data_IF_965839633843
#
_entry.id   IF_965839633843
#
_cell.length_a   1.000
_cell.length_b   1.000
_cell.length_c   1.000
_cell.angle_alpha   90.00
_cell.angle_beta   90.00
_cell.angle_gamma   90.00
#
_symmetry.space_group_name_H-M   'P 1'
#
loop_
_entity.id
_entity.type
_entity.pdbx_description
1 polymer ?
#
# COMPACT_ATOMS: atom_id res chain seq x y z
N UNK A 1 -19.75 -11.42 6.38
CA UNK A 1 -18.56 -11.28 6.52
C UNK A 1 -17.74 -11.54 7.67
N UNK A 2 -16.33 -12.63 7.10
CA UNK A 2 -16.10 -13.53 8.10
C UNK A 2 -14.73 -12.61 8.77
N UNK A 3 -14.68 -11.67 9.26
CA UNK A 3 -13.29 -11.10 10.44
C UNK A 3 -13.34 -11.47 11.68
N UNK A 4 -12.08 -11.60 12.44
CA UNK A 4 -11.78 -11.78 13.43
C UNK A 4 -12.70 -10.59 14.38
N UNK A 5 -13.15 -11.41 15.40
CA UNK A 5 -13.67 -10.28 16.85
C UNK A 5 -12.84 -9.33 17.37
N UNK A 6 -11.61 -9.40 17.52
CA UNK A 6 -10.65 -8.24 17.24
C UNK A 6 -10.80 -7.28 16.32
N UNK A 7 -11.05 -7.22 14.85
CA UNK A 7 -11.35 -6.70 13.72
C UNK A 7 -12.32 -5.99 14.07
N UNK A 8 -13.65 -6.37 14.43
CA UNK A 8 -15.09 -6.03 14.40
C UNK A 8 -14.92 -5.13 15.67
N UNK A 9 -14.34 -5.18 17.00
CA UNK A 9 -14.00 -4.33 18.26
C UNK A 9 -13.12 -3.15 17.44
N UNK A 10 -12.45 -3.16 16.96
CA UNK A 10 -11.56 -1.67 16.56
C UNK A 10 -12.52 -1.40 15.48
N UNK A 11 -13.14 -1.74 14.60
CA UNK A 11 -13.96 -1.01 13.72
C UNK A 11 -15.34 -0.20 14.54
N UNK A 12 -15.83 -0.49 15.33
CA UNK A 12 -16.67 -0.22 16.61
C UNK A 12 -15.65 0.42 17.57
N UNK A 13 -15.15 0.80 18.21
CA UNK A 13 -14.40 1.31 18.51
C UNK A 13 -13.79 2.93 18.42
N UNK A 14 -14.32 3.30 17.02
CA UNK A 14 -14.21 4.50 16.69
C UNK A 14 -14.73 5.88 17.70
N UNK A 15 -14.43 6.79 18.23
CA UNK A 15 -14.68 7.75 18.84
C UNK A 15 -15.48 8.98 17.98
N UNK A 16 -15.43 8.57 16.89
CA UNK A 16 -15.48 9.81 15.45
C UNK A 16 -15.41 11.82 16.48
N UNK A 17 -14.63 11.38 16.18
CA UNK A 17 -13.99 12.88 16.84
C UNK A 17 -13.18 13.75 16.04
N UNK A 18 -13.05 13.03 14.93
CA UNK A 18 -12.47 13.17 13.60
C UNK A 18 -10.87 13.81 13.09
N UNK A 19 -10.21 13.77 14.08
CA UNK A 19 -8.99 13.27 14.04
C UNK A 19 -8.12 13.08 13.57
N UNK A 20 -8.38 12.08 12.75
CA UNK A 20 -7.19 11.32 11.46
C UNK A 20 -7.88 11.78 9.83
N UNK A 21 -9.08 12.98 9.98
CA UNK A 21 -9.69 13.39 8.84
C UNK A 21 -8.76 13.63 7.98
N UNK A 22 -8.26 14.87 8.78
CA UNK A 22 -7.00 15.96 8.20
C UNK A 22 -5.59 15.38 7.48
N UNK A 23 -5.20 13.81 8.14
CA UNK A 23 -4.05 13.70 8.25
C UNK A 23 -4.15 12.31 7.15
N UNK A 24 -5.25 12.18 6.96
CA UNK A 24 -5.33 10.71 5.83
C UNK A 24 -4.83 11.07 4.79
N UNK A 25 -4.12 11.00 3.79
CA UNK A 25 -3.60 11.66 2.35
C UNK A 25 -4.83 10.84 1.24
N UNK A 26 -5.41 9.87 1.45
CA UNK A 26 -6.91 9.49 0.69
C UNK A 26 -7.27 10.52 0.82
N UNK A 27 -7.93 11.15 1.76
CA UNK A 27 -9.16 12.14 1.87
C UNK A 27 -8.70 13.29 1.85
N UNK A 28 -7.23 13.39 1.84
CA UNK A 28 -6.69 15.07 1.23
C UNK A 28 -6.54 15.00 0.12
N UNK A 29 -6.49 13.73 -0.65
CA UNK A 29 -5.87 13.99 -2.37
C UNK A 29 -7.42 13.64 -2.90
N UNK A 30 -8.38 13.22 -2.29
CA UNK A 30 -9.38 13.14 -3.06
C UNK A 30 -10.49 14.08 -2.60
N UNK A 31 -10.40 14.94 -1.67
CA UNK A 31 -11.24 15.83 -0.88
C UNK A 31 -12.61 15.18 -0.23
N UNK A 32 -12.75 14.18 -0.52
CA UNK A 32 -14.14 13.56 0.05
C UNK A 32 -13.60 12.45 1.57
N UNK A 33 -14.69 12.57 2.52
CA UNK A 33 -14.34 11.95 3.72
C UNK A 33 -14.59 10.51 3.77
N UNK A 34 -15.48 10.17 2.87
CA UNK A 34 -15.58 8.27 2.36
C UNK A 34 -14.00 7.81 2.53
N UNK A 35 -13.14 8.78 2.35
CA UNK A 35 -11.84 8.07 2.08
C UNK A 35 -10.86 8.16 3.06
N UNK A 36 -11.90 8.87 4.20
CA UNK A 36 -11.07 8.42 5.59
C UNK A 36 -11.04 7.33 6.44
N UNK A 37 -10.22 6.75 7.24
CA UNK A 37 -10.25 5.82 8.18
C UNK A 37 -11.34 5.96 8.84
N UNK A 38 -11.84 6.86 9.36
CA UNK A 38 -13.04 7.18 10.21
C UNK A 38 -14.49 6.15 9.30
N UNK A 39 -14.75 6.72 8.35
CA UNK A 39 -15.48 6.73 7.24
C UNK A 39 -15.02 4.73 6.86
N UNK A 40 -13.87 4.41 6.69
CA UNK A 40 -13.98 2.89 6.46
C UNK A 40 -14.34 2.65 7.39
N UNK A 41 -14.11 2.68 8.97
CA UNK A 41 -14.59 2.21 10.11
C UNK A 41 -16.62 2.13 10.32
N UNK A 42 -16.96 2.85 9.82
CA UNK A 42 -18.38 3.29 9.55
C UNK A 42 -18.78 2.02 8.88
N UNK A 43 -18.06 2.18 7.43
CA UNK A 43 -18.87 1.19 6.60
C UNK A 43 -18.48 -0.37 6.92
N UNK A 44 -17.18 -0.47 7.43
CA UNK A 44 -17.36 -2.14 8.00
C UNK A 44 -18.09 -2.34 9.23
N UNK A 45 -18.29 -1.94 10.28
CA UNK A 45 -19.35 -1.58 11.00
C UNK A 45 -20.67 -1.87 9.88
N UNK A 46 -21.35 -1.45 9.34
CA UNK A 46 -22.44 -1.86 8.71
C UNK A 46 -22.56 -2.99 8.10
N UNK A 47 -21.60 -3.10 7.31
CA UNK A 47 -21.57 -4.64 6.67
C UNK A 47 -21.59 -5.69 7.74
N UNK A 48 -21.36 -5.29 9.19
CA UNK A 48 -21.28 -6.77 10.35
C UNK A 48 -22.84 -6.70 10.58
N UNK A 49 -23.22 -5.26 10.38
CA UNK A 49 -24.50 -5.29 11.25
C UNK A 49 -25.89 -5.91 9.90
N UNK A 50 -25.02 -6.07 8.93
CA UNK A 50 -25.93 -6.22 7.61
C UNK A 50 -26.59 -5.63 7.11
N UNK A 51 -26.16 -3.90 7.35
CA UNK A 51 -27.32 -2.72 6.82
C UNK A 51 -26.53 -1.90 5.55
N UNK A 52 -25.44 -3.32 5.11
CA UNK A 52 -24.79 -2.72 3.52
C UNK A 52 -24.25 -3.91 3.45
N UNK A 53 -24.24 -4.34 2.05
CA UNK A 53 -23.34 -5.21 1.55
C UNK A 53 -21.71 -4.88 1.18
N UNK A 54 -20.74 -6.41 1.67
CA UNK A 54 -19.50 -5.72 1.65
C UNK A 54 -19.07 -5.46 0.09
N UNK A 55 -19.69 -5.48 -1.15
CA UNK A 55 -18.97 -4.54 -2.38
C UNK A 55 -19.39 -3.33 -2.76
N UNK A 56 -20.27 -2.71 -1.52
CA UNK A 56 -20.39 -1.12 -1.66
C UNK A 56 -19.04 0.01 -0.59
N UNK A 57 -18.36 -1.25 -0.23
CA UNK A 57 -17.42 -0.46 0.32
C UNK A 57 -16.03 -1.36 0.08
N UNK A 58 -16.00 -2.22 -1.11
CA UNK A 58 -14.67 -2.61 -1.72
C UNK A 58 -13.78 -1.17 -2.12
N UNK A 59 -14.35 -0.81 -3.16
CA UNK A 59 -13.52 0.13 -3.69
C UNK A 59 -12.91 1.47 -2.31
N UNK A 60 -13.36 1.71 -1.05
CA UNK A 60 -12.79 2.43 -0.27
C UNK A 60 -12.24 1.81 0.26
N UNK A 61 -12.22 0.82 0.75
CA UNK A 61 -11.42 -0.25 1.73
C UNK A 61 -10.17 -0.33 0.82
N UNK A 62 -10.01 -0.47 -0.34
CA UNK A 62 -8.95 -0.99 -1.22
C UNK A 62 -7.96 0.10 -1.29
N UNK A 63 -8.79 1.81 -1.54
CA UNK A 63 -8.16 2.87 -1.90
C UNK A 63 -7.24 3.30 -0.35
N UNK A 64 -7.32 2.35 1.00
CA UNK A 64 -6.33 2.30 2.22
C UNK A 64 -5.05 2.36 1.50
N UNK A 65 -3.70 3.22 1.99
CA UNK A 65 -2.50 2.80 1.61
C UNK A 65 -1.82 2.53 2.67
N UNK A 66 -2.60 1.69 3.72
CA UNK A 66 -2.23 1.29 4.94
C UNK A 66 -1.14 2.23 5.80
N UNK A 67 -1.27 3.99 5.50
CA UNK A 67 0.29 4.23 5.90
C UNK A 67 0.29 4.93 7.95
N UNK A 68 -0.81 4.44 8.54
CA UNK A 68 -0.71 4.22 9.98
C UNK A 68 -0.67 5.32 10.65
N UNK A 69 -0.82 6.55 9.30
CA UNK A 69 -0.99 8.03 9.79
C UNK A 69 -1.77 8.16 11.02
N UNK A 70 -3.72 7.53 10.87
CA UNK A 70 -4.53 7.88 11.57
C UNK A 70 -4.07 7.30 12.82
N UNK A 71 -3.72 5.74 13.21
CA UNK A 71 -3.38 4.88 13.99
C UNK A 71 -2.35 6.21 15.35
N UNK A 72 -1.37 6.48 14.37
CA UNK A 72 -0.27 7.77 15.33
C UNK A 72 -1.08 8.94 15.80
N UNK A 73 -1.86 9.29 15.30
CA UNK A 73 -2.60 10.81 15.66
C UNK A 73 -4.09 10.18 15.95
N UNK A 74 -4.33 8.84 16.85
CA UNK A 74 -5.12 8.89 17.46
C UNK A 74 -4.90 8.73 19.17
N UNK A 75 -6.09 9.81 19.80
CA UNK A 75 -5.85 9.71 21.26
C UNK A 75 -6.21 8.55 22.07
N UNK A 76 -7.10 7.49 21.17
CA UNK A 76 -6.84 6.55 21.97
C UNK A 76 -6.01 5.32 21.33
N UNK A 77 -5.30 5.59 20.44
CA UNK A 77 -4.54 4.03 19.99
C UNK A 77 -5.41 3.61 19.22
N UNK A 78 -6.52 3.75 18.06
CA UNK A 78 -7.47 3.37 17.51
C UNK A 78 -6.42 2.86 16.30
N UNK A 79 -6.28 1.57 15.93
CA UNK A 79 -5.48 1.12 14.76
C UNK A 79 -6.44 0.75 13.72
N UNK A 80 -7.12 1.39 12.45
CA UNK A 80 -7.89 0.65 11.96
C UNK A 80 -7.22 0.61 10.84
N UNK A 81 -5.73 -0.11 10.53
CA UNK A 81 -5.00 -0.92 9.97
C UNK A 81 -5.64 -2.13 9.89
N UNK A 82 -5.82 -2.65 11.31
CA UNK A 82 -6.10 -4.21 11.43
C UNK A 82 -7.55 -5.12 10.55
N UNK A 83 -8.53 -4.24 11.13
CA UNK A 83 -10.03 -4.54 10.11
C UNK A 83 -9.38 -4.04 8.35
N UNK A 84 -8.95 -3.11 8.36
CA UNK A 84 -8.84 -3.09 6.55
C UNK A 84 -8.01 -3.94 6.22
N UNK A 85 -6.93 -4.63 6.80
CA UNK A 85 -6.10 -5.56 6.02
C UNK A 85 -7.24 -6.91 6.19
N UNK A 86 -7.81 -7.34 7.17
CA UNK A 86 -8.81 -8.54 7.46
C UNK A 86 -9.71 -8.49 6.23
N UNK A 87 -10.52 -6.95 6.23
CA UNK A 87 -11.83 -7.06 4.92
C UNK A 87 -10.98 -7.02 3.70
N UNK A 88 -9.74 -6.55 3.20
CA UNK A 88 -9.17 -6.58 2.11
C UNK A 88 -9.17 -8.01 1.58
N UNK A 89 -8.61 -9.10 2.59
CA UNK A 89 -8.82 -10.71 1.94
C UNK A 89 -10.27 -10.98 1.82
N UNK A 90 -11.34 -10.32 2.89
CA UNK A 90 -12.50 -10.96 3.09
C UNK A 90 -13.18 -10.12 1.66
N UNK A 91 -12.81 -9.40 1.13
CA UNK A 91 -13.87 -9.10 -0.47
C UNK A 91 -12.80 -9.68 -1.63
N UNK A 92 -11.15 -9.94 -1.94
CA UNK A 92 -10.81 -11.52 -2.05
C UNK A 92 -11.49 -12.40 -2.25
N UNK A 93 -11.69 -13.41 -1.07
CA UNK A 93 -12.51 -14.87 -0.79
C UNK A 93 -14.39 -14.84 -1.22
N UNK A 94 -14.33 -13.51 -1.44
CA UNK A 94 -16.13 -13.70 -1.82
C UNK A 94 -15.85 -13.09 -3.25
N UNK A 95 -14.72 -13.08 -4.17
CA UNK A 95 -14.67 -12.38 -5.35
C UNK A 95 -15.24 -11.47 -5.68
N UNK A 96 -14.89 -10.30 -4.78
CA UNK A 96 -15.69 -8.65 -4.89
C UNK A 96 -14.68 -7.91 -5.08
N UNK A 97 -13.24 -8.03 -5.67
CA UNK A 97 -12.41 -7.87 -5.90
C UNK A 97 -12.50 -6.33 -6.83
N UNK A 98 -11.94 -5.66 -6.31
CA UNK A 98 -11.97 -4.14 -8.01
C UNK A 98 -11.27 -4.87 -9.11
N UNK A 99 -11.83 -4.06 -10.31
CA UNK A 99 -11.04 -4.32 -11.26
C UNK A 99 -9.80 -3.89 -11.39
N UNK A 100 -9.40 -2.76 -11.03
CA UNK A 100 -8.44 -2.09 -11.14
C UNK A 100 -6.96 -2.88 -10.40
N UNK A 101 -7.75 -3.90 -9.16
CA UNK A 101 -6.83 -4.11 -8.59
C UNK A 101 -6.32 -5.91 -9.11
N UNK A 102 -7.58 -6.20 -9.89
CA UNK A 102 -7.14 -7.65 -10.69
C UNK A 102 -5.92 -7.26 -12.09
N UNK A 103 -6.13 -6.11 -12.47
CA UNK A 103 -5.49 -5.70 -13.64
C UNK A 103 -4.12 -5.86 -12.98
N UNK A 104 -3.95 -5.09 -11.93
CA UNK A 104 -2.77 -4.61 -11.28
C UNK A 104 -1.60 -6.06 -10.57
N UNK A 105 -1.95 -7.25 -10.31
CA UNK A 105 -2.08 -8.58 -9.95
C UNK A 105 -1.76 -9.12 -11.37
N UNK A 106 -2.13 -9.01 -12.48
CA UNK A 106 -2.17 -9.78 -13.80
C UNK A 106 -1.09 -8.71 -13.98
N UNK A 107 -1.07 -7.69 -14.29
CA UNK A 107 0.61 -7.03 -14.80
C UNK A 107 1.57 -6.79 -14.06
N UNK A 108 1.57 -7.37 -12.64
CA UNK A 108 2.42 -7.74 -11.79
C UNK A 108 2.66 -9.90 -12.25
N UNK A 109 2.04 -10.16 -12.37
CA UNK A 109 2.16 -11.49 -12.60
C UNK A 109 2.92 -11.87 -13.99
N UNK A 110 2.63 -10.90 -15.12
CA UNK A 110 3.23 -11.32 -16.12
C UNK A 110 4.49 -10.39 -16.40
N UNK A 111 4.86 -9.01 -15.67
CA UNK A 111 5.91 -8.16 -15.84
C UNK A 111 6.94 -8.32 -14.57
N UNK A 112 6.44 -9.31 -13.47
CA UNK A 112 7.50 -9.08 -12.29
C UNK A 112 7.50 -7.96 -11.40
N UNK A 113 6.68 -6.52 -11.93
CA UNK A 113 6.40 -5.09 -11.34
C UNK A 113 4.94 -4.62 -11.45
N UNK A 114 4.80 -3.96 -10.89
CA UNK A 114 3.23 -3.40 -10.67
C UNK A 114 2.62 -2.16 -12.06
N UNK A 115 4.21 -1.96 -12.43
CA UNK A 115 4.22 -1.13 -13.25
C UNK A 115 4.32 -1.65 -14.99
N UNK A 116 4.47 -3.01 -15.23
CA UNK A 116 4.30 -3.76 -16.78
C UNK A 116 5.61 -3.05 -17.74
N UNK A 117 6.37 -2.55 -17.07
CA UNK A 117 7.87 -1.61 -17.48
C UNK A 117 8.94 -2.93 -17.12
N UNK A 118 9.91 -2.17 -18.54
CA UNK A 118 11.05 -2.71 -18.41
C UNK A 118 12.17 -1.62 -17.74
N UNK A 119 13.01 -2.56 -16.84
CA UNK A 119 14.01 -1.33 -16.56
C UNK A 119 14.92 -0.87 -17.47
N UNK A 120 15.17 0.39 -17.28
CA UNK A 120 15.78 1.32 -17.97
C UNK A 120 17.66 0.84 -18.35
N UNK A 121 17.64 0.59 -19.52
CA UNK A 121 19.40 0.01 -19.36
C UNK A 121 20.41 1.58 -19.88
N UNK A 122 19.54 2.82 -18.92
CA UNK A 122 20.53 3.49 -18.58
C UNK A 122 20.96 3.61 -17.43
N UNK A 123 20.50 2.59 -16.47
CA UNK A 123 21.20 2.70 -15.18
C UNK A 123 22.07 1.49 -15.28
N UNK A 124 22.49 0.57 -16.21
CA UNK A 124 23.49 -0.51 -16.70
C UNK A 124 25.17 -0.19 -16.04
N UNK A 125 25.41 1.03 -16.75
CA UNK A 125 26.39 1.72 -16.52
C UNK A 125 26.61 2.99 -14.98
N UNK A 126 26.09 2.70 -14.43
CA UNK A 126 25.83 3.36 -13.04
C UNK A 126 26.23 2.62 -11.86
N UNK A 127 26.11 1.16 -12.03
CA UNK A 127 26.53 0.28 -10.66
C UNK A 127 27.83 -0.49 -11.17
N UNK A 128 28.42 -0.65 -9.88
CA UNK A 128 29.59 -1.55 -9.54
C UNK A 128 28.98 -3.65 -10.26
N UNK A 129 29.76 -3.78 -10.96
CA UNK A 129 29.93 -5.24 -11.40
C UNK A 129 29.82 -5.96 -9.91
N UNK A 130 30.59 -5.76 -9.27
CA UNK A 130 30.80 -6.11 -8.07
C UNK A 130 30.76 -5.34 -7.15
N UNK A 131 30.29 -5.38 -5.69
CA UNK A 131 30.43 -4.57 -4.27
C UNK A 131 29.93 -5.12 -3.32
N UNK A 132 30.90 -4.70 -1.87
CA UNK A 132 30.19 -4.89 -0.68
C UNK A 132 29.31 -4.55 -0.33
N UNK A 133 28.45 -3.63 -1.15
CA UNK A 133 27.26 -2.83 -0.88
C UNK A 133 26.80 -2.63 -1.58
N UNK A 134 25.36 -3.40 -1.28
CA UNK A 134 24.45 -3.59 -2.02
C UNK A 134 23.31 -2.60 -1.80
N UNK A 135 22.77 -1.86 -2.88
CA UNK A 135 21.61 -0.93 -3.40
C UNK A 135 20.56 -1.15 -3.07
N UNK A 136 19.34 -1.18 -2.94
CA UNK A 136 18.09 -1.52 -2.74
C UNK A 136 17.16 -0.45 -3.02
N UNK A 137 16.93 0.25 -4.26
CA UNK A 137 16.27 1.21 -4.44
C UNK A 137 14.76 1.27 -4.70
N UNK A 138 14.19 0.30 -4.89
CA UNK A 138 12.61 0.14 -5.11
C UNK A 138 12.39 -0.05 -6.50
N UNK A 139 10.86 -0.72 -6.56
CA UNK A 139 10.33 -0.55 -8.16
C UNK A 139 9.94 0.84 -8.34
N UNK A 140 9.58 1.96 -7.59
CA UNK A 140 8.94 3.11 -7.91
C UNK A 140 10.19 4.30 -8.26
N UNK A 141 11.56 3.51 -7.41
CA UNK A 141 12.52 4.51 -8.23
C UNK A 141 13.21 3.76 -9.47
N UNK A 142 12.85 2.97 -9.35
CA UNK A 142 13.52 1.98 -10.81
C UNK A 142 12.84 2.17 -12.13
N UNK A 143 11.76 2.18 -11.46
CA UNK A 143 10.83 2.38 -12.88
C UNK A 143 10.58 3.46 -13.48
N UNK A 144 10.05 4.70 -12.34
CA UNK A 144 9.94 6.16 -12.74
C UNK A 144 10.31 6.94 -12.83
N UNK A 145 11.39 6.70 -11.80
CA UNK A 145 12.77 7.76 -11.47
C UNK A 145 14.27 7.67 -11.73
N UNK A 146 14.59 7.03 -12.85
CA UNK A 146 15.94 6.17 -12.97
C UNK A 146 16.98 7.75 -12.92
N UNK A 147 16.62 8.93 -13.48
CA UNK A 147 17.66 9.64 -12.99
C UNK A 147 17.69 9.93 -11.93
N UNK A 148 16.96 9.65 -10.82
CA UNK A 148 17.32 10.11 -9.37
C UNK A 148 18.19 9.00 -8.89
N UNK A 149 17.65 7.74 -9.29
CA UNK A 149 18.61 6.81 -8.80
C UNK A 149 20.44 6.62 -9.33
N UNK A 150 20.44 7.38 -10.55
CA UNK A 150 21.65 7.84 -10.69
C UNK A 150 22.63 8.85 -10.40
N UNK A 151 21.61 9.86 -9.88
CA UNK A 151 21.98 10.96 -9.15
C UNK A 151 22.55 10.20 -7.48
N UNK A 152 21.74 9.56 -7.08
CA UNK A 152 22.09 8.63 -5.47
C UNK A 152 23.34 7.89 -6.15
N UNK A 153 23.60 7.31 -6.85
CA UNK A 153 24.29 6.47 -6.86
C UNK A 153 26.25 7.27 -7.70
N UNK A 154 25.74 8.43 -8.04
CA UNK A 154 27.04 9.39 -8.29
C UNK A 154 27.32 10.02 -6.93
N UNK A 155 26.29 10.62 -5.92
CA UNK A 155 26.84 11.15 -5.04
C UNK A 155 27.76 10.07 -3.95
N UNK A 156 27.16 8.48 -3.77
CA UNK A 156 27.68 7.95 -2.90
C UNK A 156 28.77 7.68 -3.56
N UNK A 157 29.43 7.32 -5.22
CA UNK A 157 30.89 6.73 -5.84
C UNK A 157 31.43 8.47 -5.35
N UNK A 158 31.23 10.20 -5.20
CA UNK A 158 31.89 10.93 -5.12
C UNK A 158 32.22 10.48 -3.62
N UNK A 159 31.21 9.85 -2.37
CA UNK A 159 31.53 10.12 -1.22
C UNK A 159 32.57 8.40 -1.33
N UNK A 160 33.36 7.90 -2.06
CA UNK A 160 34.33 6.91 -1.98
C UNK A 160 33.54 5.86 -1.84
N UNK A 161 32.16 5.56 -1.86
CA UNK A 161 31.01 4.39 -1.39
C UNK A 161 30.78 3.80 -3.38
N UNK A 162 31.29 2.74 -3.63
CA UNK A 162 30.62 2.02 -4.43
C UNK A 162 29.71 1.06 -4.47
N UNK A 163 29.09 0.94 -5.36
CA UNK A 163 27.28 0.54 -5.08
C UNK A 163 26.97 -0.63 -6.26
N UNK A 164 26.61 -2.10 -5.65
CA UNK A 164 26.06 -2.69 -7.20
C UNK A 164 24.44 -2.89 -6.44
N UNK A 165 23.72 -2.84 -7.84
CA UNK A 165 22.20 -2.81 -7.95
C UNK A 165 21.75 -4.57 -7.09
N UNK A 166 20.99 -4.79 -6.09
CA UNK A 166 20.33 -5.49 -5.59
C UNK A 166 19.53 -5.99 -6.56
N UNK A 167 19.42 -7.34 -7.23
CA UNK A 167 18.62 -8.02 -8.19
C UNK A 167 16.72 -8.41 -7.87
N UNK A 168 16.98 -7.99 -6.61
CA UNK A 168 15.40 -7.90 -5.96
C UNK A 168 15.23 -6.78 -5.80
N UNK A 169 14.50 -6.19 -6.66
CA UNK A 169 14.11 -4.65 -6.45
C UNK A 169 12.84 -4.25 -5.42
N UNK A 170 12.09 -5.54 -5.84
CA UNK A 170 10.29 -5.80 -4.98
C UNK A 170 10.81 -5.90 -3.28
N UNK A 171 9.69 -4.74 -2.78
CA UNK A 171 9.60 -5.27 -1.22
C UNK A 171 8.95 -5.61 -0.58
N UNK A 172 7.84 -6.05 -1.78
CA UNK A 172 6.65 -6.42 -1.50
C UNK A 172 5.50 -5.85 -0.91
N UNK A 173 5.60 -4.34 -1.00
CA UNK A 173 4.77 -3.35 -0.25
C UNK A 173 3.88 -3.37 -1.56
N UNK A 174 3.47 -3.24 -2.47
CA UNK A 174 2.60 -3.49 -3.50
C UNK A 174 1.86 -4.66 -3.16
N UNK A 175 2.07 -5.91 -2.76
CA UNK A 175 1.26 -7.32 -2.44
C UNK A 175 0.81 -7.34 -0.79
N UNK A 176 1.85 -6.69 -0.16
CA UNK A 176 0.94 -6.62 1.18
C UNK A 176 0.28 -6.10 1.25
N UNK A 177 0.20 -4.72 0.73
CA UNK A 177 -1.15 -3.63 0.62
C UNK A 177 -2.14 -4.32 -0.04
N UNK A 178 -2.00 -5.35 -1.44
CA UNK A 178 -3.24 -5.70 -1.53
C UNK A 178 -2.79 -7.64 -1.63
N UNK A 179 -3.53 -7.66 -0.17
CA UNK A 179 -3.72 -9.59 -0.27
C UNK A 179 -3.86 -10.10 -1.39
N UNK A 180 -2.84 -10.87 -1.74
CA UNK A 180 -2.80 -11.74 -2.86
C UNK A 180 -3.10 -13.20 -2.64
N UNK A 181 -3.59 -14.06 -3.32
CA UNK A 181 -3.82 -15.59 -2.94
C UNK A 181 -2.61 -15.92 -3.03
N UNK A 182 -2.07 -16.66 -2.15
CA UNK A 182 -1.11 -17.86 -2.36
C UNK A 182 -1.80 -18.71 -2.45
#
# INVERSE_FOLDING_TARGET
MNITEKAKKIADSCRFCWMCRHICPIGNATGQERNTARARSLGVSLVVRGATELKEIADNIYECTLCGACTNNCMTGWDPKVFVQEVKTEIILNGQTPDYIIKLLETYQASGNVFGASVCTCLDEAFATKSDVALFVGQDALYKAPKSVKNAVALLKKAGVEVALDKNQDSGAALCHQPSYQ
#
